data_IF_028892322067
#
_entry.id   IF_028892322067
#
_cell.length_a   1.000
_cell.length_b   1.000
_cell.length_c   1.000
_cell.angle_alpha   90.00
_cell.angle_beta   90.00
_cell.angle_gamma   90.00
#
_symmetry.space_group_name_H-M   'P 1'
#
loop_
_entity.id
_entity.type
_entity.pdbx_description
1 polymer ?
#
# COMPACT_ATOMS: atom_id res chain seq x y z
N UNK A 1 -11.68 20.13 7.90
CA UNK A 1 -11.74 19.75 6.94
C UNK A 1 -10.34 18.68 6.24
N UNK A 2 -10.17 17.53 7.21
CA UNK A 2 -8.91 16.77 6.53
C UNK A 2 -9.62 15.79 5.49
N UNK A 3 -8.59 15.84 4.19
CA UNK A 3 -8.65 14.72 3.05
C UNK A 3 -7.30 13.86 3.15
N UNK A 4 -8.59 12.02 3.33
CA UNK A 4 -7.68 11.29 3.41
C UNK A 4 -7.29 11.14 2.19
N UNK A 5 -5.61 11.15 1.38
CA UNK A 5 -5.37 10.37 0.01
C UNK A 5 -4.67 8.77 0.60
N UNK A 6 -5.14 7.92 -0.28
CA UNK A 6 -5.09 6.64 -0.27
C UNK A 6 -4.54 6.57 -1.46
N UNK A 7 -3.14 5.90 -1.81
CA UNK A 7 -2.25 5.29 -3.15
C UNK A 7 -2.35 3.71 -2.50
N UNK A 8 -2.69 2.83 -3.99
CA UNK A 8 -2.59 1.32 -3.92
C UNK A 8 -1.57 0.84 -4.94
N UNK A 9 -0.46 0.09 -4.88
CA UNK A 9 0.22 0.14 -6.00
C UNK A 9 0.67 -1.83 -5.59
N UNK A 10 0.13 -2.05 -6.25
CA UNK A 10 0.71 -3.84 -6.18
C UNK A 10 1.17 -4.25 -7.29
N UNK A 11 2.41 -4.87 -7.03
CA UNK A 11 3.42 -5.46 -8.13
C UNK A 11 3.38 -7.09 -7.77
N UNK A 12 3.81 -7.93 -9.09
CA UNK A 12 3.60 -9.02 -8.97
C UNK A 12 5.64 -9.39 -9.11
N UNK A 13 6.46 -10.08 -8.57
CA UNK A 13 7.44 -10.14 -8.85
C UNK A 13 7.80 -11.86 -8.75
N UNK A 14 7.51 -12.53 -9.94
CA UNK A 14 7.42 -14.24 -10.25
C UNK A 14 6.16 -14.81 -9.18
N UNK A 15 6.27 -15.66 -8.72
CA UNK A 15 4.55 -16.39 -7.83
C UNK A 15 4.40 -15.47 -6.74
N UNK A 16 5.09 -14.00 -6.51
CA UNK A 16 4.98 -13.36 -5.08
C UNK A 16 4.37 -12.29 -5.25
N UNK A 17 3.15 -11.71 -5.06
CA UNK A 17 2.26 -10.72 -5.23
C UNK A 17 2.85 -9.49 -3.65
N UNK A 18 3.28 -8.26 -4.19
CA UNK A 18 3.58 -7.17 -3.21
C UNK A 18 2.63 -5.74 -3.47
N UNK A 19 1.68 -6.21 -2.36
CA UNK A 19 0.71 -4.88 -2.44
C UNK A 19 1.22 -4.12 -0.70
N UNK A 20 1.92 -2.72 -1.63
CA UNK A 20 2.09 -1.33 -1.15
C UNK A 20 1.22 -0.07 -0.75
N UNK A 21 0.38 -0.34 0.21
CA UNK A 21 -0.75 0.92 0.39
C UNK A 21 0.19 2.16 1.18
N UNK A 22 -0.06 3.37 0.35
CA UNK A 22 0.50 4.75 0.74
C UNK A 22 -1.07 5.51 1.69
N UNK A 23 -1.12 5.34 2.69
CA UNK A 23 -2.47 6.54 3.12
C UNK A 23 -1.53 7.58 3.85
N UNK A 24 -2.47 9.08 3.95
CA UNK A 24 -2.46 9.80 4.56
C UNK A 24 -3.52 10.58 5.35
N UNK A 25 -3.12 11.37 6.28
CA UNK A 25 -4.45 11.97 6.74
C UNK A 25 -3.73 13.34 7.90
N UNK A 26 -3.97 14.50 7.05
CA UNK A 26 -4.06 15.89 7.86
C UNK A 26 -2.08 16.02 7.45
N UNK A 27 -1.75 15.80 6.32
CA UNK A 27 -0.32 16.08 6.67
C UNK A 27 0.67 15.20 6.69
N UNK A 28 0.17 14.20 7.32
CA UNK A 28 0.93 12.51 8.14
C UNK A 28 1.04 11.11 6.70
N UNK A 29 1.69 10.89 6.04
CA UNK A 29 2.00 10.00 5.37
C UNK A 29 2.37 8.15 5.81
N UNK A 30 2.13 7.76 5.80
CA UNK A 30 1.74 6.34 7.21
C UNK A 30 2.10 4.98 5.06
N UNK A 31 2.94 4.21 5.11
CA UNK A 31 2.90 3.25 4.12
C UNK A 31 3.10 1.42 4.92
N UNK A 32 2.12 0.55 4.24
CA UNK A 32 2.00 -0.46 4.45
C UNK A 32 2.38 -1.01 3.69
N UNK A 33 3.06 -2.72 4.03
CA UNK A 33 4.11 -3.34 2.69
C UNK A 33 3.28 -4.89 3.23
N UNK A 34 2.34 -5.04 2.54
CA UNK A 34 2.27 -6.80 2.33
C UNK A 34 2.76 -7.22 1.45
N UNK A 35 2.86 -8.81 2.08
CA UNK A 35 3.55 -9.98 1.28
C UNK A 35 2.83 -10.86 1.34
N UNK A 36 2.13 -11.11 -0.14
CA UNK A 36 1.25 -12.07 0.01
C UNK A 36 2.34 -13.36 -1.12
N UNK A 37 2.75 -14.54 -0.27
CA UNK A 37 2.57 -15.53 -0.89
C UNK A 37 1.27 -16.18 -1.54
N UNK A 38 0.91 -16.42 -3.15
CA UNK A 38 0.26 -17.15 -3.29
C UNK A 38 0.43 -18.95 -2.70
N UNK A 39 -0.78 -19.55 -1.91
CA UNK A 39 -0.36 -20.33 -1.72
C UNK A 39 -0.22 -21.78 -2.67
#
# INVERSE_FOLDING_TARGET
MACMYTVKMVFSVGLETKQSTLWGQGGRWHTYLAWTTKP
#
